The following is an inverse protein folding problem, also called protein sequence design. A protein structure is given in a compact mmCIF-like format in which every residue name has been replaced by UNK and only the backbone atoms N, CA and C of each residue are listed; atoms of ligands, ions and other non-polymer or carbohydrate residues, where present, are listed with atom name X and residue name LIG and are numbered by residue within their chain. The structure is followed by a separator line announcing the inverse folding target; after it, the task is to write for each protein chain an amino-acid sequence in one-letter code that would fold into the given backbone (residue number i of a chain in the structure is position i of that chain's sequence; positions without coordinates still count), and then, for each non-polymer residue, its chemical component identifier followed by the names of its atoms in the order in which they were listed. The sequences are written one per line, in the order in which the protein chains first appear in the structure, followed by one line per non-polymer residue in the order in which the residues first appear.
data_IF_502512206824
#
_entry.id   IF_502512206824
#
_cell.length_a   1.000
_cell.length_b   1.000
_cell.length_c   1.000
_cell.angle_alpha   90.00
_cell.angle_beta   90.00
_cell.angle_gamma   90.00
#
_symmetry.space_group_name_H-M   'P 1'
#
loop_
_entity.id
_entity.type
_entity.pdbx_description
1 polymer ?
#
# COMPACT_ATOMS: atom_id res chain seq x y z
N UNK A 1 -17.63 -14.42 -13.06
CA UNK A 1 -16.85 -13.03 -12.89
C UNK A 1 -15.79 -13.88 -12.29
N UNK A 2 -14.53 -13.29 -12.06
CA UNK A 2 -13.76 -14.38 -10.94
C UNK A 2 -12.82 -13.19 -10.74
N UNK A 3 -12.71 -13.13 -9.25
CA UNK A 3 -11.60 -11.95 -8.84
C UNK A 3 -10.87 -12.69 -8.17
N UNK A 4 -9.77 -12.24 -8.28
CA UNK A 4 -7.88 -12.72 -8.21
C UNK A 4 -7.63 -11.87 -7.04
N UNK A 5 -7.22 -12.12 -5.66
CA UNK A 5 -6.81 -11.48 -4.94
C UNK A 5 -5.59 -12.13 -4.27
N UNK A 6 -4.59 -11.12 -3.91
CA UNK A 6 -3.15 -11.82 -3.63
C UNK A 6 -2.93 -10.70 -2.13
N UNK A 7 -2.85 -11.28 -1.49
CA UNK A 7 -2.61 -10.74 0.02
C UNK A 7 -0.79 -11.11 0.33
N UNK A 8 -0.50 -10.19 0.65
CA UNK A 8 1.36 -10.04 0.47
C UNK A 8 1.68 -9.34 1.84
N UNK A 9 2.94 -9.77 2.42
CA UNK A 9 3.83 -9.02 3.15
C UNK A 9 4.43 -8.05 2.18
N UNK A 10 5.27 -6.91 2.99
CA UNK A 10 6.58 -6.10 2.50
C UNK A 10 7.79 -7.01 1.20
N UNK A 11 7.92 -8.29 2.08
CA UNK A 11 9.03 -8.87 1.17
C UNK A 11 8.29 -9.67 -0.30
N UNK A 12 6.99 -9.40 -0.56
CA UNK A 12 6.56 -9.58 -1.87
C UNK A 12 6.85 -8.42 -2.93
N UNK A 13 7.34 -7.72 -2.79
CA UNK A 13 8.36 -6.22 -3.08
C UNK A 13 9.24 -6.73 -3.77
N UNK A 14 9.98 -7.94 -3.43
CA UNK A 14 11.11 -8.01 -3.58
C UNK A 14 11.29 -9.53 -4.56
N UNK A 15 11.03 -9.60 -6.10
CA UNK A 15 11.44 -10.88 -6.67
C UNK A 15 9.88 -11.45 -6.79
N UNK A 16 8.82 -11.02 -6.76
CA UNK A 16 7.56 -11.30 -7.37
C UNK A 16 6.94 -10.82 -8.35
N UNK A 17 7.33 -11.17 -9.91
CA UNK A 17 6.00 -10.34 -11.29
C UNK A 17 4.96 -11.15 -10.94
N UNK A 18 4.00 -9.50 -10.60
CA UNK A 18 2.96 -9.67 -10.21
C UNK A 18 2.05 -8.99 -11.47
N UNK A 19 1.45 -9.14 -12.20
CA UNK A 19 1.05 -7.78 -13.36
C UNK A 19 0.03 -7.10 -12.61
N UNK A 20 -0.13 -5.85 -13.73
CA UNK A 20 -1.24 -4.96 -13.12
C UNK A 20 -2.32 -5.27 -12.33
N UNK A 21 -2.71 -4.78 -11.38
CA UNK A 21 -4.10 -5.14 -10.52
C UNK A 21 -5.15 -3.86 -10.86
N UNK A 22 -6.42 -3.81 -11.04
CA UNK A 22 -7.50 -2.72 -10.42
C UNK A 22 -7.17 -1.92 -9.32
N UNK A 23 -6.40 -2.69 -8.27
CA UNK A 23 -6.70 -1.97 -6.84
C UNK A 23 -5.49 -2.51 -6.05
N UNK A 24 -4.58 -2.03 -5.96
CA UNK A 24 -3.56 -1.82 -4.40
C UNK A 24 -3.87 -1.48 -3.13
N UNK A 25 -3.61 -2.18 -2.10
CA UNK A 25 -4.04 -1.79 -0.59
C UNK A 25 -3.01 -1.92 -0.11
N UNK A 26 -2.52 -0.82 0.32
CA UNK A 26 -1.51 -1.04 1.24
C UNK A 26 -1.57 -0.80 2.74
N UNK A 27 -1.29 -1.44 3.95
CA UNK A 27 -1.73 -1.39 5.38
C UNK A 27 -0.75 -0.21 5.95
N UNK A 28 0.22 0.03 5.67
CA UNK A 28 1.61 0.82 5.97
C UNK A 28 2.32 1.68 5.34
N UNK A 29 3.29 2.69 5.34
CA UNK A 29 3.54 3.52 4.20
C UNK A 29 4.53 2.39 3.75
N UNK A 30 5.04 2.96 2.88
CA UNK A 30 6.41 2.26 2.14
C UNK A 30 7.60 2.49 2.78
N UNK A 31 8.44 1.67 3.34
CA UNK A 31 9.75 2.32 3.75
C UNK A 31 10.55 2.58 3.00
N UNK A 32 10.35 2.54 1.72
CA UNK A 32 11.66 3.29 0.71
C UNK A 32 10.64 3.69 -0.50
N UNK A 33 11.49 4.51 -1.08
CA UNK A 33 10.67 5.59 -2.90
C UNK A 33 10.67 4.21 -3.80
N UNK A 34 11.49 3.25 -3.78
CA UNK A 34 11.68 2.17 -4.65
C UNK A 34 10.30 0.89 -4.38
N UNK A 35 10.33 0.64 -2.73
CA UNK A 35 9.09 0.21 -2.54
C UNK A 35 7.64 0.80 -3.35
N UNK A 36 7.29 1.99 -2.74
CA UNK A 36 6.79 2.88 -3.29
C UNK A 36 6.41 2.81 -4.76
N UNK A 37 7.42 2.97 -5.74
CA UNK A 37 7.38 2.89 -6.74
C UNK A 37 6.83 1.65 -7.32
N UNK A 38 7.19 0.16 -6.94
CA UNK A 38 7.35 -0.70 -7.68
C UNK A 38 5.66 -1.36 -6.94
N UNK A 39 5.52 -0.77 -5.71
CA UNK A 39 3.74 -1.02 -5.14
C UNK A 39 2.93 -0.51 -5.94
N UNK A 40 3.25 1.07 -6.59
CA UNK A 40 2.04 1.57 -7.06
C UNK A 40 2.31 1.37 -8.51
N UNK A 41 3.17 1.11 -9.10
CA UNK A 41 3.72 0.42 -10.18
C UNK A 41 2.55 -0.97 -10.72
N UNK A 42 2.09 -1.35 -10.01
CA UNK A 42 1.16 -2.65 -9.91
C UNK A 42 -0.58 -1.91 -10.53
N UNK A 43 -0.76 -0.75 -10.12
CA UNK A 43 -2.04 -0.20 -10.38
C UNK A 43 -1.93 1.33 -10.94
N UNK A 44 -0.88 0.72 -12.37
CA UNK A 44 -1.08 1.98 -13.01
C UNK A 44 -1.88 1.87 -14.24
N UNK A 45 -2.82 1.01 -14.51
CA UNK A 45 -3.67 1.22 -15.46
C UNK A 45 -4.60 2.24 -15.22
N UNK A 46 -5.40 2.62 -16.48
CA UNK A 46 -6.53 3.77 -16.28
C UNK A 46 -7.53 3.30 -15.97
N UNK A 47 -8.10 4.06 -14.42
CA UNK A 47 -9.55 3.51 -13.57
C UNK A 47 -8.74 2.37 -12.49
N UNK A 48 -7.76 2.18 -12.36
CA UNK A 48 -6.70 1.52 -11.13
C UNK A 48 -6.47 2.11 -10.31
N UNK A 49 -6.58 1.87 -8.70
CA UNK A 49 -7.02 2.43 -7.65
C UNK A 49 -5.68 1.79 -6.25
N UNK A 50 -4.97 2.76 -6.24
CA UNK A 50 -3.94 2.61 -5.15
C UNK A 50 -4.24 3.62 -3.84
N UNK A 51 -4.42 2.57 -2.99
CA UNK A 51 -4.99 3.32 -1.66
C UNK A 51 -3.85 2.76 -0.24
N UNK A 52 -3.65 4.53 0.37
CA UNK A 52 -2.59 3.77 1.15
C UNK A 52 -3.88 3.99 2.51
N UNK A 53 -3.87 2.78 3.22
CA UNK A 53 -4.10 2.86 4.96
C UNK A 53 -3.49 3.07 5.68
N UNK A 54 -3.66 4.10 6.58
CA UNK A 54 -2.70 4.65 7.57
C UNK A 54 -3.64 4.73 9.03
N UNK A 55 -2.61 4.19 10.27
CA UNK A 55 -2.94 4.54 10.96
C UNK A 55 -3.29 5.82 11.40
N UNK A 56 -4.14 6.42 12.14
CA UNK A 56 -4.80 7.75 12.96
C UNK A 56 -3.68 7.85 13.81
N UNK A 57 -2.72 9.31 13.63
CA UNK A 57 -1.96 9.40 14.48
C UNK A 57 -1.90 11.09 14.79
N UNK A 58 -1.61 11.35 15.72
CA UNK A 58 -1.60 12.86 15.97
C UNK A 58 -0.86 13.53 14.92
N UNK A 59 -1.12 15.06 13.89
CA UNK A 59 -0.61 15.44 12.59
C UNK A 59 0.85 15.76 13.06
N UNK A 60 1.48 15.54 13.81
CA UNK A 60 2.69 16.17 14.00
C UNK A 60 3.33 14.58 13.81
N UNK A 61 3.10 13.81 13.67
CA UNK A 61 3.84 12.05 13.30
C UNK A 61 3.61 11.59 12.03
N UNK A 62 3.10 11.95 10.76
CA UNK A 62 2.80 11.31 9.52
C UNK A 62 3.69 11.58 8.55
N UNK A 63 4.72 10.85 8.67
CA UNK A 63 5.80 10.70 7.39
C UNK A 63 5.41 10.43 6.35
N UNK A 64 3.99 11.20 5.56
CA UNK A 64 3.30 10.86 4.29
C UNK A 64 3.74 11.61 3.26
N UNK A 65 4.45 13.04 3.51
CA UNK A 65 4.92 13.81 2.68
C UNK A 65 5.86 13.48 1.54
N UNK A 66 6.63 12.74 1.53
CA UNK A 66 7.71 12.22 0.84
C UNK A 66 6.89 11.35 -0.51
N UNK A 67 5.88 10.89 -0.17
CA UNK A 67 5.45 9.76 -0.88
C UNK A 67 4.46 10.57 -1.92
N UNK A 68 3.92 11.61 -1.41
CA UNK A 68 2.96 12.06 -2.54
C UNK A 68 4.22 13.08 -3.72
N UNK A 69 5.51 13.26 -3.55
CA UNK A 69 5.76 13.82 -4.27
C UNK A 69 6.03 12.74 -5.45
N UNK A 70 6.54 11.59 -5.14
CA UNK A 70 6.86 10.60 -5.78
C UNK A 70 5.84 9.93 -7.19
N UNK A 71 4.48 10.38 -6.35
CA UNK A 71 3.18 9.58 -7.30
C UNK A 71 3.21 10.47 -8.40
N UNK A 72 3.16 11.90 -8.12
CA UNK A 72 3.25 12.68 -9.66
C UNK A 72 4.25 12.39 -10.58
N UNK A 73 4.98 11.29 -10.75
CA UNK A 73 6.07 10.62 -11.42
C UNK A 73 5.47 9.59 -12.00
N UNK A 74 4.07 8.67 -11.57
CA UNK A 74 3.68 7.90 -11.65
C UNK A 74 2.24 7.84 -12.78
N UNK A 75 2.35 7.21 -14.11
CA UNK A 75 1.27 7.63 -14.65
C UNK A 75 -0.31 7.01 -14.31
N UNK A 76 -1.18 7.72 -14.64
CA UNK A 76 -2.63 6.83 -15.01
C UNK A 76 -3.33 6.41 -13.99
N UNK A 77 -3.21 5.82 -12.64
CA UNK A 77 -3.76 5.79 -11.62
C UNK A 77 -4.39 6.63 -10.79
N UNK A 78 -5.37 6.31 -10.12
CA UNK A 78 -5.71 6.95 -8.75
C UNK A 78 -4.87 6.71 -7.56
N UNK A 79 -4.30 7.65 -6.66
CA UNK A 79 -4.52 7.01 -5.31
C UNK A 79 -5.05 7.97 -4.39
N UNK A 80 -5.01 7.46 -3.42
CA UNK A 80 -6.45 8.09 -2.37
C UNK A 80 -5.63 7.60 -0.95
N UNK A 81 -4.98 8.30 0.22
CA UNK A 81 -4.85 7.91 1.43
C UNK A 81 -5.99 8.25 2.14
N UNK A 82 -6.02 6.88 3.10
CA UNK A 82 -7.13 7.06 3.89
C UNK A 82 -6.80 6.53 5.44
N UNK A 83 -7.29 7.78 6.89
CA UNK A 83 -6.69 7.30 7.68
C UNK A 83 -7.63 6.27 8.46
N UNK A 84 -7.12 5.67 9.25
CA UNK A 84 -8.33 4.60 9.79
C UNK A 84 -8.40 4.58 11.66
N UNK A 85 -9.24 4.74 12.18
CA UNK A 85 -9.45 4.90 13.61
C UNK A 85 -8.67 3.17 14.20
N UNK A 86 -8.10 2.83 15.08
CA UNK A 86 -6.84 1.85 14.86
C UNK A 86 -7.61 0.37 15.70
N UNK A 87 -8.61 0.33 15.71
CA UNK A 87 -9.31 -1.10 15.86
C UNK A 87 -9.36 -1.97 14.99
N UNK A 88 -9.45 -1.50 13.57
CA UNK A 88 -9.34 -2.59 12.31
C UNK A 88 -7.99 -2.96 11.78
N UNK A 89 -7.11 -2.50 12.48
CA UNK A 89 -5.46 -2.17 11.80
C UNK A 89 -4.78 -3.44 12.82
N UNK A 90 -5.44 -3.56 14.06
CA UNK A 90 -4.44 -4.04 14.82
C UNK A 90 -4.74 -5.98 14.77
N UNK A 91 -5.39 -6.21 14.06
CA UNK A 91 -5.93 -7.80 14.04
C UNK A 91 -4.93 -8.16 12.85
N UNK A 92 -4.46 -7.42 11.93
CA UNK A 92 -3.28 -7.48 10.42
C UNK A 92 -2.62 -7.76 11.57
N UNK A 93 -2.08 -6.50 12.01
CA UNK A 93 -0.63 -6.49 12.37
C UNK A 93 -0.38 -7.64 13.66
N UNK A 94 -1.65 -8.04 14.12
CA UNK A 94 -1.28 -9.67 15.53
C UNK A 94 -1.69 -10.51 14.68
N UNK A 95 -1.79 -11.37 13.80
CA UNK A 95 -1.45 -11.95 12.93
C UNK A 95 -0.11 -11.81 12.28
N UNK A 96 0.61 -10.96 12.00
CA UNK A 96 1.82 -10.77 11.23
C UNK A 96 3.24 -11.04 12.38
N UNK A 97 2.56 -11.04 13.57
CA UNK A 97 3.34 -10.90 14.83
C UNK A 97 3.24 -12.82 15.08
N UNK A 98 2.49 -13.30 15.02
CA UNK A 98 2.12 -15.08 14.72
C UNK A 98 3.10 -15.57 13.64
N UNK A 99 3.80 -15.40 13.20
CA UNK A 99 4.03 -15.55 11.76
C UNK A 99 6.05 -15.45 11.97
N UNK A 100 5.89 -14.38 13.03
CA UNK A 100 7.74 -14.59 13.30
C UNK A 100 7.81 -15.61 14.38
N UNK A 101 6.88 -16.34 14.85
CA UNK A 101 7.34 -16.97 16.28
C UNK A 101 7.64 -18.72 15.80
#
# INVERSE_FOLDING_TARGET
MQVNIIVATQILEEGLDVQSCNLVVRFDPSPTVCSFIQSRGRARMKGSDYLLLIKRRPPAQTDIGRLELADGALSAGRSSTMTCDGEKAQQVRESRKRVRG
#
